data_IF_248899544066
#
_entry.id   IF_248899544066
#
_cell.length_a   1.000
_cell.length_b   1.000
_cell.length_c   1.000
_cell.angle_alpha   90.00
_cell.angle_beta   90.00
_cell.angle_gamma   90.00
#
_symmetry.space_group_name_H-M   'P 1'
#
loop_
_entity.id
_entity.type
_entity.pdbx_description
1 polymer ?
#
# COMPACT_ATOMS: atom_id res chain seq x y z
N UNK A 1 58.07 34.27 -19.93
CA UNK A 1 59.49 34.30 -18.98
C UNK A 1 58.99 33.60 -17.66
N UNK A 2 59.68 33.19 -16.71
CA UNK A 2 60.12 32.54 -15.43
C UNK A 2 59.82 33.30 -14.28
N UNK A 3 58.67 32.96 -13.07
CA UNK A 3 58.86 32.59 -11.95
C UNK A 3 58.21 32.35 -10.85
N UNK A 4 57.62 31.15 -10.60
CA UNK A 4 57.96 30.43 -9.28
C UNK A 4 57.95 31.10 -8.06
N UNK A 5 57.29 30.68 -7.01
CA UNK A 5 57.42 30.57 -5.95
C UNK A 5 56.26 30.45 -5.06
N UNK A 6 55.38 29.56 -4.11
CA UNK A 6 55.71 28.64 -2.70
C UNK A 6 54.66 28.38 -2.57
N UNK A 7 54.67 26.84 -2.53
CA UNK A 7 54.05 25.68 -1.45
C UNK A 7 53.70 26.05 -0.50
N UNK A 8 53.12 25.51 0.31
CA UNK A 8 52.69 24.05 0.85
C UNK A 8 51.16 23.86 1.97
N UNK A 9 50.57 22.85 1.93
CA UNK A 9 50.67 21.76 1.69
C UNK A 9 49.33 21.15 2.35
N UNK A 10 48.80 19.75 1.19
CA UNK A 10 47.63 18.91 1.68
C UNK A 10 48.14 17.76 1.67
N UNK A 11 48.08 17.28 2.59
CA UNK A 11 48.96 15.74 2.85
C UNK A 11 47.78 14.87 2.98
N UNK A 12 48.64 13.72 1.68
CA UNK A 12 48.29 12.16 1.71
C UNK A 12 46.92 11.70 1.64
N UNK A 13 46.57 11.33 0.20
CA UNK A 13 45.71 9.75 -0.12
C UNK A 13 46.99 8.33 0.67
N UNK A 14 46.20 7.39 0.53
CA UNK A 14 46.21 6.18 -0.13
C UNK A 14 45.42 5.96 -1.14
N UNK A 15 45.34 5.24 -2.14
CA UNK A 15 45.07 4.20 -2.86
C UNK A 15 44.55 2.85 -2.00
N UNK A 16 43.31 2.36 -2.10
CA UNK A 16 43.08 0.93 -1.35
C UNK A 16 42.01 -0.20 -2.55
N UNK A 17 42.90 -0.12 -3.31
CA UNK A 17 42.03 -1.26 -4.70
C UNK A 17 41.13 -2.04 -4.26
N UNK A 18 40.34 -2.59 -4.62
CA UNK A 18 39.18 -3.59 -4.63
C UNK A 18 38.08 -3.84 -3.81
N UNK A 19 36.49 -3.61 -4.49
CA UNK A 19 35.34 -4.10 -3.97
C UNK A 19 34.72 -3.96 -5.62
N UNK A 20 34.55 -5.30 -6.09
CA UNK A 20 32.99 -5.46 -7.11
C UNK A 20 31.93 -5.80 -6.32
N UNK A 21 30.97 -4.97 -6.83
CA UNK A 21 29.49 -4.82 -7.11
C UNK A 21 28.58 -5.66 -5.83
N UNK A 22 27.62 -5.23 -5.54
CA UNK A 22 26.38 -5.34 -5.63
C UNK A 22 25.47 -5.17 -4.19
N UNK A 23 23.78 -4.64 -5.43
CA UNK A 23 22.62 -4.52 -4.78
C UNK A 23 21.76 -3.39 -4.45
N UNK A 24 20.79 -3.05 -4.71
CA UNK A 24 20.17 -2.15 -4.96
C UNK A 24 19.48 -1.56 -3.27
N UNK A 25 19.47 -0.08 -3.23
CA UNK A 25 19.37 0.37 -2.06
C UNK A 25 17.28 0.45 -1.84
N UNK A 26 16.87 -0.51 -1.42
CA UNK A 26 15.56 -0.67 -1.04
C UNK A 26 15.76 -0.49 0.46
N UNK A 27 15.97 1.41 0.82
CA UNK A 27 15.77 1.25 2.15
C UNK A 27 14.42 0.67 2.87
N UNK A 28 14.76 -0.83 3.48
CA UNK A 28 13.54 -0.69 4.74
C UNK A 28 13.34 0.37 5.43
N UNK A 29 12.10 0.92 5.08
CA UNK A 29 11.49 2.26 5.78
C UNK A 29 10.46 1.41 6.75
N UNK A 30 11.27 1.28 8.15
CA UNK A 30 10.39 0.42 9.28
C UNK A 30 9.88 1.48 9.80
N UNK A 31 8.76 1.56 9.89
CA UNK A 31 7.56 2.81 10.13
C UNK A 31 7.80 2.30 11.97
N UNK A 32 8.34 3.35 12.97
CA UNK A 32 8.41 3.54 14.20
C UNK A 32 6.87 3.14 15.02
N UNK A 33 6.87 2.02 15.83
CA UNK A 33 5.63 1.89 16.27
C UNK A 33 4.52 2.73 16.98
N UNK A 34 4.90 3.73 17.28
CA UNK A 34 4.44 5.02 17.74
C UNK A 34 3.47 5.65 16.48
N UNK A 35 4.37 5.57 15.36
CA UNK A 35 3.47 5.90 14.32
C UNK A 35 2.27 4.98 13.75
N UNK A 36 2.50 3.66 13.81
CA UNK A 36 1.67 2.62 13.54
C UNK A 36 -0.16 2.62 14.13
N UNK A 37 0.37 3.49 15.63
CA UNK A 37 -1.06 3.40 16.57
C UNK A 37 -1.57 4.98 15.84
N UNK A 38 -0.90 5.76 15.12
CA UNK A 38 -1.86 7.09 14.68
C UNK A 38 -2.67 7.07 13.91
N UNK A 39 -3.74 7.41 14.32
CA UNK A 39 -5.26 7.34 13.74
C UNK A 39 -5.73 6.93 11.69
N UNK A 40 -4.63 8.70 12.00
CA UNK A 40 -4.32 8.49 10.24
C UNK A 40 -3.60 7.24 9.53
N UNK A 41 -2.90 6.73 10.45
CA UNK A 41 -2.13 5.58 9.61
C UNK A 41 -2.94 4.59 9.77
N UNK A 42 -3.85 4.57 11.13
CA UNK A 42 -4.85 2.78 10.90
C UNK A 42 -6.12 3.12 10.24
N UNK A 43 -6.28 4.33 10.18
CA UNK A 43 -7.70 4.92 8.61
C UNK A 43 -6.84 4.35 7.40
N UNK A 44 -5.85 4.76 7.29
CA UNK A 44 -5.35 4.64 5.79
C UNK A 44 -5.03 3.31 5.64
N UNK A 45 -4.38 2.26 6.47
CA UNK A 45 -4.73 0.71 6.81
C UNK A 45 -5.68 0.15 5.94
N UNK A 46 -6.61 0.59 6.74
CA UNK A 46 -8.16 -0.02 7.07
C UNK A 46 -8.76 0.31 5.11
N UNK A 47 -8.56 1.62 4.70
CA UNK A 47 -8.77 1.69 3.58
C UNK A 47 -8.35 0.89 2.78
N UNK A 48 -7.31 0.85 2.59
CA UNK A 48 -5.96 -0.44 2.08
C UNK A 48 -6.72 -1.66 2.00
N UNK A 49 -6.99 -2.66 3.46
CA UNK A 49 -7.33 -3.52 3.63
C UNK A 49 -8.58 -3.59 3.17
N UNK A 50 -9.62 -2.51 2.67
CA UNK A 50 -10.95 -2.59 2.04
C UNK A 50 -10.50 -2.74 0.52
N UNK A 51 -9.83 -1.99 -0.17
CA UNK A 51 -9.37 -2.37 -1.46
C UNK A 51 -8.44 -3.31 -1.79
N UNK A 52 -7.72 -3.51 -1.02
CA UNK A 52 -7.35 -5.25 -1.60
C UNK A 52 -8.34 -6.44 -1.34
N UNK A 53 -9.17 -6.34 -0.56
CA UNK A 53 -10.59 -7.67 -0.20
C UNK A 53 -11.03 -7.48 -1.29
N UNK A 54 -11.40 -6.11 -2.11
CA UNK A 54 -12.43 -6.23 -2.70
C UNK A 54 -11.98 -6.50 -3.76
N UNK A 55 -10.93 -6.09 -4.33
CA UNK A 55 -9.88 -6.62 -5.62
C UNK A 55 -10.18 -7.82 -5.95
N UNK A 56 -9.27 -8.53 -4.67
CA UNK A 56 -9.45 -9.84 -4.28
C UNK A 56 -10.47 -11.08 -4.95
N UNK A 57 -11.42 -10.22 -4.00
CA UNK A 57 -12.84 -11.40 -4.28
C UNK A 57 -13.30 -10.62 -5.97
N UNK A 58 -13.24 -9.39 -6.05
CA UNK A 58 -13.89 -9.52 -7.91
C UNK A 58 -13.28 -9.98 -8.46
N UNK A 59 -11.68 -10.03 -8.78
CA UNK A 59 -10.79 -10.60 -9.81
C UNK A 59 -11.36 -12.54 -9.43
N UNK A 60 -11.67 -12.86 -8.40
CA UNK A 60 -12.15 -14.47 -7.80
C UNK A 60 -13.15 -14.37 -9.06
N UNK A 61 -13.97 -13.92 -8.83
CA UNK A 61 -15.75 -13.77 -9.72
C UNK A 61 -14.77 -13.86 -11.30
N UNK A 62 -14.37 -13.54 -11.77
CA UNK A 62 -13.86 -12.65 -12.93
C UNK A 62 -14.48 -11.87 -13.54
N UNK A 63 -14.95 -11.13 -12.72
CA UNK A 63 -15.45 -9.70 -13.35
C UNK A 63 -14.90 -8.42 -13.22
N UNK A 64 -14.97 -7.74 -14.00
CA UNK A 64 -14.23 -6.33 -14.20
C UNK A 64 -14.66 -5.12 -13.17
N UNK A 65 -13.98 -4.08 -13.37
CA UNK A 65 -14.40 -2.76 -12.27
C UNK A 65 -16.04 -2.53 -12.36
N UNK A 66 -16.08 -2.58 -13.87
CA UNK A 66 -17.27 -1.69 -14.39
C UNK A 66 -18.29 -2.77 -14.08
N UNK A 67 -17.97 -3.95 -14.29
CA UNK A 67 -19.48 -5.19 -13.70
C UNK A 67 -20.02 -5.04 -12.32
N UNK A 68 -18.67 -4.49 -11.45
CA UNK A 68 -18.88 -4.22 -9.95
C UNK A 68 -19.29 -3.49 -9.83
N UNK A 69 -19.00 -1.90 -10.63
CA UNK A 69 -19.84 -1.00 -10.55
C UNK A 69 -21.69 -0.61 -10.66
N UNK A 70 -21.98 -1.15 -11.59
CA UNK A 70 -23.13 -1.78 -11.68
C UNK A 70 -23.87 -2.75 -10.76
N UNK A 71 -23.24 -3.32 -10.46
CA UNK A 71 -23.82 -4.63 -9.35
C UNK A 71 -24.20 -3.85 -8.20
N UNK A 72 -23.17 -3.13 -7.74
CA UNK A 72 -23.05 -2.31 -6.46
C UNK A 72 -24.13 -0.84 -6.50
N UNK A 73 -23.75 -0.09 -7.73
CA UNK A 73 -25.28 1.20 -7.89
C UNK A 73 -23.84 2.16 -7.92
N UNK A 74 -22.28 2.27 -7.70
CA UNK A 74 -21.59 3.05 -7.52
C UNK A 74 -20.62 3.08 -8.93
N UNK A 75 -19.82 4.25 -9.42
CA UNK A 75 -19.32 4.57 -11.01
C UNK A 75 -18.12 3.89 -10.41
N UNK A 76 -17.64 3.28 -11.88
CA UNK A 76 -15.93 3.07 -11.95
C UNK A 76 -15.11 3.59 -11.42
N UNK A 77 -15.14 4.90 -11.33
CA UNK A 77 -13.87 5.70 -10.50
C UNK A 77 -14.13 5.36 -8.97
N UNK A 78 -15.33 5.43 -8.13
CA UNK A 78 -15.54 4.98 -6.83
C UNK A 78 -14.77 3.69 -6.87
N UNK A 79 -15.07 2.38 -7.72
CA UNK A 79 -14.04 1.38 -7.76
C UNK A 79 -12.94 1.28 -7.80
N UNK A 80 -12.36 1.86 -8.51
CA UNK A 80 -11.16 2.19 -8.87
C UNK A 80 -10.19 2.75 -7.67
N UNK A 81 -11.01 3.84 -7.15
CA UNK A 81 -10.79 4.71 -6.08
C UNK A 81 -10.44 3.49 -4.90
N UNK A 82 -12.16 2.95 -4.71
CA UNK A 82 -11.72 2.03 -3.61
C UNK A 82 -10.75 0.93 -3.50
N UNK A 83 -10.76 0.26 -4.88
CA UNK A 83 -9.48 -0.43 -4.86
C UNK A 83 -7.69 -0.42 -4.74
N UNK A 84 -7.78 1.02 -4.87
CA UNK A 84 -6.67 1.84 -4.72
C UNK A 84 -6.58 2.04 -3.32
N UNK A 85 -7.63 1.88 -2.31
CA UNK A 85 -7.32 2.54 -0.85
C UNK A 85 -7.62 3.37 -0.57
N UNK A 86 -8.00 4.73 -1.60
CA UNK A 86 -8.67 5.72 -1.07
C UNK A 86 -10.01 6.16 -0.62
N UNK A 87 -11.02 5.30 -0.06
CA UNK A 87 -12.28 4.90 0.31
C UNK A 87 -12.15 4.84 2.05
N UNK A 88 -13.08 5.14 2.66
CA UNK A 88 -12.67 4.22 4.23
C UNK A 88 -13.80 3.12 4.34
N UNK A 89 -13.70 2.36 5.10
CA UNK A 89 -14.45 1.23 4.89
C UNK A 89 -15.97 1.99 6.22
N UNK A 90 -16.57 2.02 5.83
CA UNK A 90 -17.99 2.57 6.03
C UNK A 90 -19.31 1.43 6.08
N UNK A 91 -20.03 1.16 7.47
CA UNK A 91 -21.20 0.45 7.13
C UNK A 91 -21.91 0.69 5.88
N UNK A 92 -22.14 1.73 5.49
CA UNK A 92 -23.15 1.45 4.57
C UNK A 92 -23.07 1.48 3.24
N UNK A 93 -21.18 1.35 2.72
CA UNK A 93 -20.24 1.16 1.74
C UNK A 93 -20.65 -0.45 2.03
N UNK A 94 -20.20 -1.27 2.91
CA UNK A 94 -19.96 -1.93 3.31
C UNK A 94 -20.86 -3.43 2.51
N UNK A 95 -21.76 -3.17 2.95
CA UNK A 95 -23.41 -3.95 2.74
C UNK A 95 -23.58 -4.18 1.09
N UNK A 96 -23.77 -2.90 -0.01
CA UNK A 96 -24.02 -3.17 -1.07
C UNK A 96 -22.71 -4.42 -1.57
N UNK A 97 -21.36 -4.04 -1.06
CA UNK A 97 -20.54 -4.57 -1.19
C UNK A 97 -20.40 -6.28 -1.21
N UNK A 98 -20.89 -6.52 -0.01
CA UNK A 98 -20.89 -8.16 0.43
C UNK A 98 -21.81 -8.42 -0.36
N UNK A 99 -22.87 -7.92 -0.82
CA UNK A 99 -23.99 -8.40 -1.68
C UNK A 99 -23.46 -8.35 -3.04
N UNK A 100 -22.46 -7.12 -3.69
CA UNK A 100 -21.84 -7.46 -5.71
C UNK A 100 -21.24 -8.40 -5.21
N UNK A 101 -20.29 -8.95 -4.23
CA UNK A 101 -19.42 -9.73 -4.60
C UNK A 101 -19.84 -11.56 -4.06
N UNK A 102 -21.21 -11.31 -3.93
CA UNK A 102 -21.59 -12.43 -3.16
C UNK A 102 -20.64 -13.28 -2.51
N UNK A 103 -20.58 -12.81 -1.26
CA UNK A 103 -19.31 -13.11 0.01
C UNK A 103 -20.57 -12.52 0.66
N UNK A 104 -19.86 -13.32 2.19
CA UNK A 104 -20.19 -12.62 3.66
C UNK A 104 -18.99 -12.03 3.77
N UNK A 105 -18.98 -10.76 4.27
CA UNK A 105 -17.77 -9.65 5.58
C UNK A 105 -17.57 -10.44 6.40
N UNK A 106 -16.29 -9.96 6.13
CA UNK A 106 -15.49 -10.39 8.00
C UNK A 106 -14.52 -9.57 8.01
N UNK A 107 -14.76 -8.82 9.06
CA UNK A 107 -14.19 -7.68 9.64
C UNK A 107 -13.53 -7.50 10.69
N UNK A 108 -12.61 -7.97 11.03
CA UNK A 108 -11.56 -7.90 12.54
C UNK A 108 -11.02 -6.60 12.64
N UNK A 109 -11.21 -6.14 13.41
CA UNK A 109 -10.85 -4.65 13.94
C UNK A 109 -9.89 -4.77 15.37
N UNK A 110 -8.46 -4.36 15.32
CA UNK A 110 -7.70 -3.98 16.79
C UNK A 110 -7.36 -2.88 16.69
N UNK A 111 -6.42 -2.57 17.82
CA UNK A 111 -6.36 -1.30 18.03
C UNK A 111 -5.21 -0.55 16.95
N UNK A 112 -4.56 -1.24 16.37
CA UNK A 112 -3.70 -0.55 15.30
C UNK A 112 -3.76 -1.64 13.47
N UNK A 113 -4.80 -2.12 13.57
CA UNK A 113 -4.77 -2.92 12.52
C UNK A 113 -6.14 -3.24 11.99
N UNK A 114 -6.93 -2.84 10.67
CA UNK A 114 -7.79 -3.75 10.28
C UNK A 114 -7.88 -4.51 8.84
N UNK A 115 -8.31 -5.47 9.44
CA UNK A 115 -8.57 -6.71 8.31
C UNK A 115 -9.84 -7.04 8.32
N UNK A 116 -9.58 -7.03 6.47
CA UNK A 116 -11.13 -6.86 5.68
C UNK A 116 -11.17 -8.10 5.18
N UNK A 117 -11.76 -9.23 5.03
CA UNK A 117 -11.98 -10.57 4.01
C UNK A 117 -13.39 -10.54 3.78
N UNK A 118 -13.86 -11.13 1.82
CA UNK A 118 -15.15 -11.67 1.82
C UNK A 118 -14.92 -12.96 1.67
N UNK A 119 -15.84 -13.25 2.32
CA UNK A 119 -15.97 -14.86 2.14
C UNK A 119 -16.87 -15.51 1.41
N UNK A 120 -16.52 -16.11 0.07
CA UNK A 120 -18.21 -17.18 -0.36
C UNK A 120 -18.90 -17.44 0.08
N UNK A 121 -20.28 -17.24 -0.04
CA UNK A 121 -21.13 -18.23 0.35
C UNK A 121 -21.00 -19.78 -0.55
N UNK A 122 -21.18 -20.38 0.27
CA UNK A 122 -21.17 -21.86 -0.21
C UNK A 122 -21.65 -22.35 -0.71
N UNK A 123 -21.47 -23.06 -2.38
CA UNK A 123 -22.22 -23.69 -3.41
C UNK A 123 -23.73 -24.69 -2.79
#
# INVERSE_FOLDING_TARGET
MRRVARRRADHLSPDVRGVTVSRAYHTSWTIPEEHRADPAYVEAGAAIALGQAVYDRRTALGIDQASLAERTGLSTDDIDRLEGGGTAPTLPLLRPLAKALDAALDVSIDTEETRVSFVPHAA
#
